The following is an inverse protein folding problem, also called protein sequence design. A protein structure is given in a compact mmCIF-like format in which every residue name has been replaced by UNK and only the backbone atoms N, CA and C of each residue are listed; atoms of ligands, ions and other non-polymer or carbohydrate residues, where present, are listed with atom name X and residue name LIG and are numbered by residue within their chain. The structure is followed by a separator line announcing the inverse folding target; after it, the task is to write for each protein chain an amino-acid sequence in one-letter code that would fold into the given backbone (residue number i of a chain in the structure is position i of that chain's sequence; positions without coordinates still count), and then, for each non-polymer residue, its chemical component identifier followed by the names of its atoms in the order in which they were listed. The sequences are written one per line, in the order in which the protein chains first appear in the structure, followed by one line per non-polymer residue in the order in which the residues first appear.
data_IF_255262890189
#
_entry.id   IF_255262890189
#
_cell.length_a   1.000
_cell.length_b   1.000
_cell.length_c   1.000
_cell.angle_alpha   90.00
_cell.angle_beta   90.00
_cell.angle_gamma   90.00
#
_symmetry.space_group_name_H-M   'P 1'
#
loop_
_entity.id
_entity.type
_entity.pdbx_description
1 polymer ?
#
# COMPACT_ATOMS: atom_id res chain seq x y z
N UNK A 1 -3.98 -1.32 -3.68
CA UNK A 1 -4.66 -0.69 -4.94
C UNK A 1 -5.08 0.89 -3.67
N UNK A 2 -4.40 1.73 -4.01
CA UNK A 2 -4.73 3.10 -3.92
C UNK A 2 -4.26 4.50 -4.59
N UNK A 3 -4.69 5.55 -4.73
CA UNK A 3 -4.75 6.63 -3.94
C UNK A 3 -5.81 7.31 -3.11
N UNK A 4 -7.01 7.06 -4.00
CA UNK A 4 -8.69 7.45 -3.18
C UNK A 4 -9.43 6.27 -2.94
N UNK A 5 -10.50 6.41 -2.58
CA UNK A 5 -11.51 5.03 -2.58
C UNK A 5 -12.67 6.09 -3.63
N UNK A 6 -13.59 5.23 -4.24
CA UNK A 6 -14.46 5.39 -5.58
C UNK A 6 -13.78 5.64 -6.77
N UNK A 7 -14.43 6.79 -7.53
CA UNK A 7 -13.61 6.93 -8.95
C UNK A 7 -12.30 7.43 -8.60
N UNK A 8 -11.63 8.14 -7.45
CA UNK A 8 -10.30 8.55 -7.47
C UNK A 8 -9.19 6.96 -7.47
N UNK A 9 -9.91 5.75 -7.08
CA UNK A 9 -9.20 4.44 -6.67
C UNK A 9 -8.37 3.87 -8.03
N UNK A 10 -8.13 2.68 -7.10
CA UNK A 10 -7.81 1.39 -8.48
C UNK A 10 -6.85 1.61 -9.00
N UNK A 11 -5.93 2.65 -8.55
CA UNK A 11 -4.46 2.60 -9.09
C UNK A 11 -3.49 1.67 -8.53
N UNK A 12 -2.93 0.62 -9.53
CA UNK A 12 -1.64 0.03 -8.62
C UNK A 12 -0.82 0.26 -7.82
N UNK A 13 -0.73 0.36 -6.40
CA UNK A 13 0.35 0.91 -5.98
C UNK A 13 1.78 0.22 -5.46
N UNK A 14 1.29 -1.08 -5.28
CA UNK A 14 2.91 -2.15 -4.66
C UNK A 14 1.84 -3.80 -4.88
N UNK A 15 2.65 -4.61 -5.62
CA UNK A 15 2.41 -5.91 -5.31
C UNK A 15 3.48 -6.75 -5.11
N UNK A 16 3.34 -7.63 -4.49
CA UNK A 16 4.54 -8.96 -3.83
C UNK A 16 4.54 -9.42 -2.15
N UNK A 17 5.57 -9.33 -1.77
CA UNK A 17 5.39 -9.89 -0.07
C UNK A 17 4.99 -8.42 0.83
N UNK A 18 4.77 -8.79 1.80
CA UNK A 18 4.60 -8.05 2.90
C UNK A 18 5.57 -7.18 3.23
N UNK A 19 7.06 -7.30 2.82
CA UNK A 19 8.14 -6.98 3.40
C UNK A 19 8.53 -5.95 2.42
N UNK A 20 8.20 -6.42 1.07
CA UNK A 20 8.12 -5.37 0.16
C UNK A 20 6.84 -3.96 0.35
N UNK A 21 5.71 -4.50 0.43
CA UNK A 21 4.47 -3.50 0.39
C UNK A 21 4.83 -2.77 1.61
N UNK A 22 5.86 -3.50 2.80
CA UNK A 22 5.54 -2.47 4.04
C UNK A 22 6.72 -1.04 3.45
N UNK A 23 7.88 -1.35 2.57
CA UNK A 23 8.79 -0.15 2.18
C UNK A 23 8.23 0.77 1.75
N UNK A 24 6.84 0.59 0.65
CA UNK A 24 5.89 1.70 -0.39
C UNK A 24 5.39 2.60 0.58
N UNK A 25 6.20 3.74 0.28
CA UNK A 25 5.54 4.94 1.16
C UNK A 25 4.32 5.29 0.81
N UNK A 26 3.93 5.41 -0.74
CA UNK A 26 2.61 5.90 -1.30
C UNK A 26 1.42 4.89 -0.54
N UNK A 27 1.90 3.61 -0.27
CA UNK A 27 0.86 2.65 0.61
C UNK A 27 0.31 3.09 1.79
N UNK A 28 -0.94 3.39 2.29
CA UNK A 28 -1.46 3.00 3.29
C UNK A 28 -1.03 2.18 4.26
N UNK A 29 -1.47 1.14 3.04
CA UNK A 29 -1.44 -0.14 3.91
C UNK A 29 0.13 -0.51 4.18
N UNK A 30 1.14 -0.03 3.24
CA UNK A 30 2.47 -0.55 3.57
C UNK A 30 2.82 -0.16 4.74
N UNK A 31 2.40 1.05 5.41
CA UNK A 31 2.71 2.05 6.53
C UNK A 31 2.34 1.93 7.81
N UNK A 32 1.22 0.73 7.57
CA UNK A 32 0.72 0.32 8.89
C UNK A 32 1.07 -1.28 8.75
N UNK A 33 1.07 -1.63 7.72
CA UNK A 33 2.45 -3.42 8.15
C UNK A 33 3.01 -3.32 8.78
N UNK A 34 4.09 -2.03 8.64
CA UNK A 34 5.30 -1.54 9.03
C UNK A 34 5.76 -1.94 10.54
N UNK A 35 4.41 -1.78 11.12
CA UNK A 35 4.44 -2.12 12.79
C UNK A 35 3.96 -3.40 12.99
N UNK A 36 3.86 -4.36 12.38
CA UNK A 36 3.43 -5.59 12.26
C UNK A 36 4.40 -6.33 11.70
N UNK A 37 5.52 -6.09 11.03
CA UNK A 37 6.69 -6.93 10.85
C UNK A 37 8.04 -7.04 11.55
#
# INVERSE_FOLDING_TARGET
LGPEGGDGGGQMLAEGPPEKIAKVKASYTGQYLKEYL
#
